data_IF_983421158210
#
_entry.id   IF_983421158210
#
_cell.length_a   1.000
_cell.length_b   1.000
_cell.length_c   1.000
_cell.angle_alpha   90.00
_cell.angle_beta   90.00
_cell.angle_gamma   90.00
#
_symmetry.space_group_name_H-M   'P 1'
#
loop_
_entity.id
_entity.type
_entity.pdbx_description
1 polymer ?
#
# COMPACT_ATOMS: atom_id res chain seq x y z
N UNK A 1 -3.34 -4.50 19.93
CA UNK A 1 -1.92 -4.92 19.54
C UNK A 1 -0.71 -3.95 19.17
N UNK A 2 0.20 -3.63 20.28
CA UNK A 2 1.59 -3.45 19.97
C UNK A 2 1.64 -3.32 18.67
N UNK A 3 3.41 -2.18 18.62
CA UNK A 3 3.88 -2.08 17.01
C UNK A 3 4.70 -3.63 16.98
N UNK A 4 5.08 -3.71 17.75
CA UNK A 4 6.17 -5.18 17.82
C UNK A 4 6.04 -6.25 17.38
N UNK A 5 4.06 -6.28 18.01
CA UNK A 5 3.19 -7.48 17.68
C UNK A 5 3.04 -7.35 16.22
N UNK A 6 2.68 -6.05 15.93
CA UNK A 6 1.86 -6.31 13.98
C UNK A 6 2.81 -6.38 13.33
N UNK A 7 4.10 -5.65 13.63
CA UNK A 7 5.03 -6.25 13.07
C UNK A 7 5.59 -7.67 12.81
N UNK A 8 5.16 -8.50 13.65
CA UNK A 8 5.91 -9.43 13.79
C UNK A 8 4.91 -10.98 13.16
N UNK A 9 3.56 -10.34 13.64
CA UNK A 9 2.49 -10.81 12.72
C UNK A 9 2.52 -10.70 11.25
N UNK A 10 2.91 -9.71 10.50
CA UNK A 10 2.58 -9.03 9.45
C UNK A 10 4.60 -9.53 8.29
N UNK A 11 5.21 -9.48 9.01
CA UNK A 11 6.21 -9.66 8.65
C UNK A 11 6.68 -11.15 9.16
N UNK A 12 6.32 -11.92 9.92
CA UNK A 12 6.93 -13.43 10.45
C UNK A 12 8.06 -13.43 11.64
N UNK A 13 8.61 -11.75 11.34
CA UNK A 13 10.13 -11.78 11.91
C UNK A 13 10.08 -10.25 13.08
N UNK A 14 11.08 -10.34 14.13
CA UNK A 14 10.48 -8.71 14.76
C UNK A 14 11.06 -7.76 14.12
N UNK A 15 11.04 -6.58 14.82
CA UNK A 15 11.63 -5.32 13.81
C UNK A 15 13.14 -5.59 13.88
N UNK A 16 13.81 -5.07 13.05
CA UNK A 16 15.07 -5.02 13.43
C UNK A 16 16.22 -6.40 12.65
N UNK A 17 15.07 -7.32 12.54
CA UNK A 17 16.26 -8.82 12.28
C UNK A 17 16.43 -8.62 11.40
N UNK A 18 17.67 -9.09 10.35
CA UNK A 18 18.64 -9.16 9.34
C UNK A 18 17.75 -9.05 8.08
N UNK A 19 16.55 -10.51 8.65
CA UNK A 19 16.01 -10.99 7.26
C UNK A 19 14.56 -10.38 6.94
N UNK A 20 14.53 -9.26 7.65
CA UNK A 20 13.11 -8.32 7.85
C UNK A 20 12.79 -7.70 6.48
N UNK A 21 13.87 -7.13 5.83
CA UNK A 21 13.31 -6.19 4.72
C UNK A 21 13.22 -7.56 3.33
N UNK A 22 13.98 -8.37 3.41
CA UNK A 22 14.03 -9.62 2.28
C UNK A 22 12.20 -10.39 3.13
N UNK A 23 11.72 -10.33 4.03
CA UNK A 23 10.60 -11.32 4.18
C UNK A 23 9.44 -10.48 3.75
N UNK A 24 9.87 -8.83 4.13
CA UNK A 24 8.86 -7.80 3.54
C UNK A 24 8.42 -7.87 1.87
N UNK A 25 9.64 -8.02 1.23
CA UNK A 25 9.43 -8.12 -0.10
C UNK A 25 8.57 -9.59 -0.70
N UNK A 26 9.07 -10.53 -0.19
CA UNK A 26 8.79 -12.06 -0.49
C UNK A 26 7.41 -12.03 -0.04
N UNK A 27 6.82 -11.63 0.93
CA UNK A 27 5.85 -11.49 1.68
C UNK A 27 4.63 -10.58 0.61
N UNK A 28 5.08 -9.50 0.74
CA UNK A 28 4.23 -8.42 -0.12
C UNK A 28 4.26 -8.86 -1.62
N UNK A 29 5.39 -9.05 -2.68
CA UNK A 29 5.38 -9.21 -3.75
C UNK A 29 4.55 -10.61 -3.92
N UNK A 30 4.83 -11.83 -3.21
CA UNK A 30 4.40 -13.16 -3.04
C UNK A 30 2.28 -13.16 -3.35
N UNK A 31 2.18 -12.12 -2.41
CA UNK A 31 0.73 -11.60 -1.98
C UNK A 31 -1.05 -11.85 -3.20
N UNK A 32 -1.23 -12.91 -2.91
CA UNK A 32 -2.35 -13.58 -3.37
C UNK A 32 -3.31 -12.45 -3.98
N UNK A 33 -3.40 -11.68 -3.19
CA UNK A 33 -4.82 -10.75 -3.76
C UNK A 33 -3.70 -9.02 -3.53
N UNK A 34 -4.45 -8.35 -4.10
CA UNK A 34 -3.56 -6.83 -3.99
C UNK A 34 -3.63 -6.43 -2.97
N UNK A 35 -4.57 -6.20 -2.10
CA UNK A 35 -5.15 -5.84 -0.76
C UNK A 35 -4.65 -6.44 0.37
N UNK A 36 -3.81 -8.06 -0.19
CA UNK A 36 -2.69 -8.67 1.02
C UNK A 36 -1.08 -7.95 0.71
N UNK A 37 -0.85 -7.75 -0.33
CA UNK A 37 0.20 -6.73 -0.85
C UNK A 37 0.65 -5.99 0.09
N UNK A 38 -0.35 -4.84 0.25
CA UNK A 38 -0.48 -3.80 0.77
C UNK A 38 -0.88 -4.26 2.91
N UNK A 39 -1.10 -5.24 2.84
CA UNK A 39 -1.37 -6.14 4.27
C UNK A 39 0.17 -5.70 4.91
N UNK A 40 1.12 -7.12 3.82
CA UNK A 40 2.72 -6.93 4.31
C UNK A 40 4.24 -5.95 3.43
N UNK A 41 3.41 -4.88 3.21
CA UNK A 41 4.14 -3.91 2.47
C UNK A 41 4.36 -2.91 3.75
N UNK A 42 5.51 -2.36 4.02
CA UNK A 42 6.24 -1.59 4.71
C UNK A 42 5.26 -1.94 6.38
N UNK A 43 5.25 -2.30 6.73
CA UNK A 43 4.55 -2.66 8.34
C UNK A 43 4.29 -1.55 9.24
N UNK A 44 5.18 -1.17 9.61
CA UNK A 44 5.28 0.61 10.59
C UNK A 44 4.84 1.67 10.17
N UNK A 45 4.75 1.78 8.86
CA UNK A 45 3.92 2.98 8.02
C UNK A 45 2.20 2.32 8.14
N UNK A 46 1.89 0.94 7.55
CA UNK A 46 0.82 0.50 7.96
C UNK A 46 0.16 0.59 9.11
N UNK A 47 0.92 0.56 10.01
CA UNK A 47 0.38 -0.02 11.61
C UNK A 47 -0.08 1.95 11.84
N UNK A 48 1.00 2.71 11.62
CA UNK A 48 0.86 4.54 11.89
C UNK A 48 -0.68 4.77 11.29
N UNK A 49 -1.04 4.24 9.73
CA UNK A 49 -1.88 4.58 8.76
C UNK A 49 -3.25 4.65 9.89
N UNK A 50 -3.39 2.72 9.46
CA UNK A 50 -4.09 2.03 10.45
C UNK A 50 -4.55 2.96 11.66
N UNK A 51 -3.95 3.25 12.37
CA UNK A 51 -4.05 3.59 13.74
C UNK A 51 -4.23 4.59 13.60
N UNK A 52 -4.19 5.77 12.87
CA UNK A 52 -4.18 7.47 13.35
C UNK A 52 -5.27 7.94 12.04
N UNK A 53 -5.21 7.59 11.14
CA UNK A 53 -6.05 7.72 9.86
C UNK A 53 -7.09 6.86 9.57
N UNK A 54 -7.04 5.87 9.29
CA UNK A 54 -8.12 4.78 8.51
C UNK A 54 -9.01 4.78 9.91
N UNK A 55 -8.32 3.99 11.14
CA UNK A 55 -9.65 3.76 11.75
C UNK A 55 -10.61 5.07 12.40
N UNK A 56 -9.90 6.42 12.58
CA UNK A 56 -10.92 6.71 12.92
C UNK A 56 -11.50 7.57 11.87
N UNK A 57 -11.70 7.65 10.88
CA UNK A 57 -12.26 7.79 9.40
C UNK A 57 -13.61 6.80 9.42
N UNK A 58 -13.00 5.62 9.34
CA UNK A 58 -14.33 4.69 9.95
C UNK A 58 -15.45 5.10 11.02
N UNK A 59 -15.02 5.47 12.03
CA UNK A 59 -16.05 6.26 12.40
C UNK A 59 -16.98 7.19 11.70
N UNK A 60 -16.58 7.64 10.87
CA UNK A 60 -17.81 8.50 10.48
C UNK A 60 -18.05 8.48 8.93
N UNK A 61 -16.78 7.85 8.16
CA UNK A 61 -17.18 7.82 7.04
C UNK A 61 -17.12 6.03 6.38
N UNK A 62 -17.73 5.32 5.42
CA UNK A 62 -18.00 4.15 4.66
C UNK A 62 -16.48 3.49 4.71
N UNK A 63 -16.11 2.47 4.97
CA UNK A 63 -14.52 1.79 5.09
C UNK A 63 -14.44 1.87 3.89
N UNK A 64 -14.72 1.67 2.41
CA UNK A 64 -14.06 2.02 0.99
C UNK A 64 -13.72 3.63 1.59
N UNK A 65 -14.28 4.50 1.07
CA UNK A 65 -13.71 5.60 1.16
C UNK A 65 -12.82 6.32 2.14
N UNK A 66 -12.80 5.95 4.03
CA UNK A 66 -11.73 6.09 4.32
C UNK A 66 -10.77 5.16 4.01
N UNK A 67 -10.71 4.34 3.01
CA UNK A 67 -9.09 3.38 2.77
C UNK A 67 -8.75 4.10 1.74
N UNK A 68 -9.97 5.01 0.76
CA UNK A 68 -9.29 5.98 0.17
C UNK A 68 -8.62 6.94 0.12
N UNK A 69 -8.63 7.96 1.52
CA UNK A 69 -8.08 8.95 1.92
C UNK A 69 -7.29 8.39 2.55
N UNK A 70 -7.18 7.41 3.41
CA UNK A 70 -5.60 6.80 3.83
C UNK A 70 -4.64 6.48 2.49
N UNK A 71 -5.01 5.90 1.50
CA UNK A 71 -4.11 5.90 0.31
C UNK A 71 -4.04 7.10 -0.21
N UNK A 72 -4.25 8.18 -0.08
CA UNK A 72 -4.47 9.68 -0.68
C UNK A 72 -3.46 10.44 0.25
N UNK A 73 -3.90 10.23 1.60
CA UNK A 73 -2.62 10.80 2.42
C UNK A 73 -1.61 10.08 2.80
N UNK A 74 -1.62 9.04 2.30
CA UNK A 74 -0.08 8.38 2.27
C UNK A 74 0.94 8.89 1.33
N UNK A 75 0.59 9.11 0.07
CA UNK A 75 0.96 9.90 -1.15
C UNK A 75 1.17 11.12 -0.78
N UNK A 76 0.19 12.19 -0.26
CA UNK A 76 0.27 13.35 -0.01
C UNK A 76 1.84 13.80 0.42
N UNK A 77 1.84 12.35 1.73
CA UNK A 77 3.10 12.75 2.89
C UNK A 77 4.14 12.43 2.09
N UNK A 78 4.61 11.44 0.66
CA UNK A 78 5.88 11.07 0.21
C UNK A 78 5.89 12.51 -0.63
N UNK A 79 4.69 13.12 -1.87
CA UNK A 79 4.76 14.21 -2.40
C UNK A 79 5.43 15.52 -1.72
N UNK A 80 4.98 15.60 -0.47
CA UNK A 80 4.80 16.64 0.67
C UNK A 80 6.94 16.64 0.75
N UNK A 81 7.49 15.39 1.47
CA UNK A 81 8.62 15.08 1.13
C UNK A 81 9.60 15.67 -0.07
N UNK A 82 8.77 15.23 -0.75
CA UNK A 82 9.59 15.57 -2.41
C UNK A 82 9.98 16.85 -2.65
N UNK A 83 8.51 17.60 -3.01
CA UNK A 83 8.42 18.76 -2.14
C UNK A 83 9.01 19.94 -1.72
N UNK A 84 9.52 19.25 -0.45
CA UNK A 84 10.38 19.83 0.68
C UNK A 84 12.03 19.91 -0.11
N UNK A 85 12.56 18.83 -0.59
CA UNK A 85 13.72 18.40 -1.15
C UNK A 85 14.17 18.93 -1.99
N UNK A 86 12.92 19.38 -3.05
CA UNK A 86 13.07 19.92 -5.00
C UNK A 86 12.94 21.26 -4.91
N UNK A 87 11.83 21.83 -3.72
CA UNK A 87 11.84 23.23 -3.43
C UNK A 87 10.73 23.17 -5.23
N UNK A 88 10.11 22.44 -5.45
CA UNK A 88 8.96 22.49 -6.58
C UNK A 88 7.83 21.47 -6.27
N UNK A 89 6.66 22.19 -7.06
CA UNK A 89 5.18 21.72 -6.61
C UNK A 89 4.77 20.74 -7.53
N UNK A 90 5.03 19.70 -7.40
CA UNK A 90 4.51 18.59 -8.15
C UNK A 90 3.83 16.95 -7.37
N UNK A 91 2.23 16.86 -7.73
CA UNK A 91 1.61 16.06 -6.94
C UNK A 91 1.69 14.70 -7.74
N UNK A 92 2.49 13.68 -7.76
CA UNK A 92 2.95 12.49 -8.72
C UNK A 92 1.95 11.36 -7.81
N UNK A 93 3.00 11.35 -6.82
CA UNK A 93 2.61 10.04 -5.65
C UNK A 93 1.46 10.11 -4.92
N UNK A 94 0.80 11.20 -4.83
CA UNK A 94 -1.08 11.06 -4.68
C UNK A 94 -1.97 10.79 -4.83
N UNK A 95 -2.15 10.81 -6.50
CA UNK A 95 -2.83 10.52 -7.44
C UNK A 95 -2.25 8.49 -7.52
N UNK A 96 -0.96 8.57 -7.41
CA UNK A 96 -0.65 7.31 -8.19
C UNK A 96 -1.58 6.24 -6.79
N UNK A 97 -0.80 6.91 -5.61
CA UNK A 97 -1.55 6.13 -4.21
C UNK A 97 -3.11 5.50 -4.08
N UNK A 98 -3.63 7.22 -4.99
CA UNK A 98 -4.89 7.42 -4.70
C UNK A 98 -5.75 5.29 -5.43
N UNK A 99 -4.93 5.52 -6.90
CA UNK A 99 -5.30 4.95 -7.94
C UNK A 99 -4.87 3.32 -7.30
N UNK A 100 -3.76 2.94 -6.79
CA UNK A 100 -3.62 1.67 -5.82
C UNK A 100 -4.68 1.51 -4.95
N UNK A 101 -5.72 2.33 -3.87
CA UNK A 101 -6.39 2.34 -3.12
C UNK A 101 -8.17 1.73 -3.90
N UNK A 102 -7.70 2.61 -5.27
CA UNK A 102 -9.04 1.83 -6.08
C UNK A 102 -8.90 0.39 -6.73
N UNK A 103 -7.83 -0.06 -6.83
CA UNK A 103 -7.17 -1.24 -7.41
C UNK A 103 -7.52 -2.48 -6.23
N UNK A 104 -7.25 -1.69 -4.75
CA UNK A 104 -7.46 -2.68 -3.53
C UNK A 104 -8.80 -2.90 -3.78
N UNK A 105 -9.54 -1.77 -3.49
CA UNK A 105 -11.58 -1.66 -3.73
C UNK A 105 -12.14 -2.87 -3.99
N UNK A 106 -11.53 -2.21 -5.61
CA UNK A 106 -11.91 -3.44 -7.04
C UNK A 106 -11.90 -4.47 -7.20
N UNK A 107 -11.06 -5.40 -6.72
CA UNK A 107 -10.38 -6.23 -6.52
C UNK A 107 -10.64 -7.15 -5.48
N UNK A 108 -10.94 -6.95 -4.27
CA UNK A 108 -12.19 -6.89 -2.87
C UNK A 108 -13.44 -7.11 -3.67
N UNK A 109 -14.11 -6.07 -4.22
CA UNK A 109 -15.48 -6.56 -4.55
C UNK A 109 -15.43 -7.05 -5.75
N UNK A 110 -14.62 -7.59 -6.45
CA UNK A 110 -14.58 -8.42 -7.76
C UNK A 110 -13.88 -9.75 -7.10
N UNK A 111 -13.73 -9.82 -6.12
CA UNK A 111 -13.11 -11.39 -5.21
C UNK A 111 -12.28 -11.92 -6.23
N UNK A 112 -11.30 -10.99 -6.54
CA UNK A 112 -10.32 -11.22 -7.18
C UNK A 112 -9.19 -11.83 -6.55
N UNK A 113 -8.51 -13.50 -6.99
CA UNK A 113 -7.92 -14.04 -6.09
C UNK A 113 -7.01 -14.47 -7.00
N UNK A 114 -5.30 -14.61 -7.06
CA UNK A 114 -4.35 -15.30 -8.01
C UNK A 114 -3.83 -15.91 -7.07
N UNK A 115 -3.64 -16.13 -5.59
CA UNK A 115 -3.04 -17.07 -4.83
C UNK A 115 -2.56 -18.39 -5.70
N UNK A 116 -3.65 -19.40 -6.18
CA UNK A 116 -3.16 -20.15 -6.74
C UNK A 116 -1.64 -20.32 -7.87
N UNK A 117 -1.38 -19.26 -8.19
CA UNK A 117 -0.59 -19.19 -9.16
C UNK A 117 0.79 -19.33 -8.26
N UNK A 118 1.67 -19.56 -9.23
CA UNK A 118 3.23 -19.55 -8.49
C UNK A 118 3.65 -18.03 -7.93
N UNK A 119 4.51 -18.26 -7.08
CA UNK A 119 5.25 -16.78 -6.43
C UNK A 119 5.12 -15.76 -7.41
N UNK A 120 6.49 -16.23 -8.75
CA UNK A 120 6.58 -15.02 -10.12
C UNK A 120 5.22 -14.67 -10.84
N UNK A 121 4.74 -16.02 -10.59
CA UNK A 121 3.39 -14.93 -11.35
C UNK A 121 2.73 -14.13 -10.55
N UNK A 122 2.31 -14.32 -8.81
CA UNK A 122 1.30 -13.02 -8.25
C UNK A 122 2.23 -11.79 -8.06
N UNK A 123 4.11 -12.22 -8.24
CA UNK A 123 4.49 -10.76 -8.27
C UNK A 123 4.40 -9.66 -9.25
N UNK A 124 4.74 -10.72 -10.38
CA UNK A 124 5.07 -9.84 -11.56
C UNK A 124 3.09 -9.33 -11.55
N UNK A 125 1.76 -9.94 -10.99
CA UNK A 125 0.79 -8.82 -11.30
C UNK A 125 0.58 -8.08 -10.23
N UNK A 126 1.23 -7.80 -9.31
CA UNK A 126 1.10 -6.84 -8.28
C UNK A 126 1.87 -5.99 -8.76
N UNK A 127 3.43 -6.18 -9.24
CA UNK A 127 4.17 -5.33 -9.85
C UNK A 127 3.54 -4.82 -11.09
N UNK A 128 3.13 -5.37 -12.25
CA UNK A 128 1.82 -4.71 -12.80
C UNK A 128 0.62 -3.40 -12.44
N UNK A 129 0.36 -3.86 -11.78
CA UNK A 129 -1.18 -3.11 -10.76
C UNK A 129 0.08 -1.76 -10.64
N UNK A 130 0.95 -2.00 -9.78
CA UNK A 130 1.63 -1.15 -9.18
C UNK A 130 2.38 -0.01 -10.08
N UNK A 131 3.09 -0.65 -11.56
CA UNK A 131 3.47 0.10 -12.74
C UNK A 131 2.16 0.80 -13.22
N UNK A 132 1.23 0.02 -13.37
CA UNK A 132 -0.16 0.35 -14.48
C UNK A 132 -0.59 1.76 -13.70
N UNK A 133 -0.82 1.75 -12.51
CA UNK A 133 -0.86 2.69 -11.48
C UNK A 133 -0.18 4.11 -11.70
N UNK A 134 0.89 3.71 -12.06
CA UNK A 134 2.06 4.82 -11.70
C UNK A 134 1.68 5.55 -13.14
N UNK A 135 2.52 4.78 -14.19
CA UNK A 135 1.82 5.31 -15.36
C UNK A 135 0.52 6.17 -16.11
N UNK A 136 -0.63 5.44 -15.19
CA UNK A 136 -1.56 6.06 -15.40
C UNK A 136 -1.44 8.09 -14.96
N UNK A 137 -1.15 7.98 -13.30
CA UNK A 137 -0.68 9.03 -12.57
C UNK A 137 0.19 9.85 -13.41
N UNK A 138 0.79 9.33 -14.12
CA UNK A 138 2.13 10.27 -14.55
C UNK A 138 1.12 10.80 -15.93
N UNK A 139 0.43 10.11 -16.86
CA UNK A 139 -0.29 10.43 -18.01
C UNK A 139 -1.48 11.63 -17.49
N UNK A 140 -1.72 11.78 -16.19
CA UNK A 140 -3.11 13.38 -16.00
C UNK A 140 -2.51 13.80 -15.34
N UNK A 141 -0.34 13.96 -15.35
CA UNK A 141 0.08 15.19 -15.15
C UNK A 141 0.93 16.24 -16.37
N UNK A 142 0.86 15.58 -17.31
CA UNK A 142 0.79 15.82 -18.32
C UNK A 142 0.12 16.45 -19.48
#
# INVERSE_FOLDING_TARGET
>A
MNLSDYIRKRNGVPLGASNSLRNMMIRSLGAGKFSKFWKYWNPIWSYYLGKYIFKPLKIILPPALSLLITFAFCGFIHDLVIMIIRWDFALLLTPWFLLMGFCVIIGDYAKIDYSKFTWPIRASINILIISGCLLIAYQIQI
#
